data_IF_817937498122
#
_entry.id   IF_817937498122
#
_cell.length_a   1.000
_cell.length_b   1.000
_cell.length_c   1.000
_cell.angle_alpha   90.00
_cell.angle_beta   90.00
_cell.angle_gamma   90.00
#
_symmetry.space_group_name_H-M   'P 1'
#
loop_
_entity.id
_entity.type
_entity.pdbx_description
1 polymer ?
#
# COMPACT_ATOMS: atom_id res chain seq x y z
N UNK A 1 -9.94 13.75 15.33
CA UNK A 1 -9.91 12.95 14.56
C UNK A 1 -8.56 11.84 14.58
N UNK A 2 -9.21 11.00 15.75
CA UNK A 2 -8.20 10.07 15.79
C UNK A 2 -8.63 8.86 15.16
N UNK A 3 -7.19 8.53 14.67
CA UNK A 3 -7.11 7.29 13.64
C UNK A 3 -6.64 6.26 14.74
N UNK A 4 -7.22 5.54 15.16
CA UNK A 4 -6.90 4.29 15.71
C UNK A 4 -6.38 2.95 14.51
N UNK A 5 -5.01 3.01 14.36
CA UNK A 5 -4.52 2.32 13.18
C UNK A 5 -4.38 1.09 14.85
N UNK A 6 -5.44 -0.18 14.47
CA UNK A 6 -4.91 -1.65 14.72
C UNK A 6 -4.05 -1.64 13.56
N UNK A 7 -3.09 -3.46 14.47
CA UNK A 7 -2.09 -3.11 12.77
C UNK A 7 -3.29 -4.27 12.39
N UNK A 8 -3.51 -3.73 11.14
CA UNK A 8 -4.51 -4.75 10.13
C UNK A 8 -3.82 -6.06 10.45
N UNK A 9 -4.12 -7.32 10.87
CA UNK A 9 -3.32 -8.67 10.86
C UNK A 9 -3.00 -9.01 8.99
N UNK A 10 -2.49 -9.47 8.43
CA UNK A 10 -2.68 -10.20 6.81
C UNK A 10 -3.75 -10.42 7.27
N UNK A 11 -4.41 -11.03 8.05
CA UNK A 11 -5.75 -12.13 7.92
C UNK A 11 -6.46 -11.59 9.70
N UNK A 12 -7.13 -11.45 9.36
CA UNK A 12 -8.56 -11.27 10.12
C UNK A 12 -9.88 -12.17 10.00
N UNK A 13 -10.94 -12.10 10.98
CA UNK A 13 -11.99 -12.66 10.66
C UNK A 13 -13.08 -11.71 10.92
N UNK A 14 -14.29 -11.27 10.14
CA UNK A 14 -15.20 -10.76 10.36
C UNK A 14 -16.44 -10.86 11.31
N UNK A 15 -17.21 -10.69 11.33
CA UNK A 15 -18.30 -10.86 12.37
C UNK A 15 -19.33 -12.19 11.79
N UNK A 16 -18.69 -12.45 10.03
CA UNK A 16 -19.43 -13.65 9.87
C UNK A 16 -18.43 -14.78 9.72
N UNK A 17 -17.00 -14.71 10.03
CA UNK A 17 -16.10 -16.06 10.36
C UNK A 17 -15.26 -15.71 9.08
N UNK A 18 -15.49 -14.92 8.42
CA UNK A 18 -15.16 -15.25 6.76
C UNK A 18 -13.49 -14.21 7.16
N UNK A 19 -12.28 -14.60 6.50
CA UNK A 19 -11.31 -13.66 6.40
C UNK A 19 -11.30 -12.42 5.37
N UNK A 20 -10.44 -11.48 6.20
CA UNK A 20 -10.32 -10.11 5.66
C UNK A 20 -8.86 -10.50 5.64
N UNK A 21 -8.52 -9.80 4.31
CA UNK A 21 -7.23 -9.35 4.18
C UNK A 21 -6.75 -8.13 4.34
N UNK A 22 -5.20 -7.67 4.45
CA UNK A 22 -4.91 -6.62 3.87
C UNK A 22 -4.45 -6.47 2.54
N UNK A 23 -5.03 -5.38 1.62
CA UNK A 23 -4.35 -4.99 0.42
C UNK A 23 -3.45 -4.49 0.00
N UNK A 24 -2.63 -3.72 1.33
CA UNK A 24 -1.24 -3.49 1.05
C UNK A 24 -0.92 -3.05 2.23
N UNK A 25 0.50 -3.30 2.19
CA UNK A 25 2.16 -3.16 3.23
C UNK A 25 1.80 -1.45 4.07
N UNK A 26 2.03 -0.45 2.98
CA UNK A 26 2.03 0.99 2.94
C UNK A 26 0.57 1.41 1.90
N UNK A 27 0.19 2.64 2.67
CA UNK A 27 -0.68 3.60 2.38
C UNK A 27 -0.19 5.10 2.51
N UNK A 28 -0.49 5.96 1.46
CA UNK A 28 0.01 7.04 1.27
C UNK A 28 -1.20 8.21 1.06
N UNK A 29 -1.53 8.97 2.01
CA UNK A 29 -1.88 10.03 2.11
C UNK A 29 -1.86 11.11 1.05
N UNK A 30 -2.34 11.63 0.72
CA UNK A 30 -2.42 12.47 -0.59
C UNK A 30 -1.66 13.75 0.15
N UNK A 31 -1.61 14.01 1.84
CA UNK A 31 -0.94 15.01 2.26
C UNK A 31 0.29 14.40 2.29
N UNK A 32 0.72 13.21 1.80
CA UNK A 32 2.19 13.19 2.42
C UNK A 32 2.52 11.98 3.32
N UNK A 33 0.94 11.43 4.23
CA UNK A 33 1.11 10.73 5.35
C UNK A 33 1.49 9.04 4.78
N UNK A 34 2.44 8.52 5.47
CA UNK A 34 2.69 7.23 4.85
C UNK A 34 2.56 6.74 5.91
N UNK A 35 1.39 5.40 5.68
CA UNK A 35 0.87 4.66 7.23
C UNK A 35 1.38 3.09 6.52
N UNK A 36 2.04 2.35 7.43
CA UNK A 36 2.67 1.01 7.59
C UNK A 36 1.71 0.13 8.48
N UNK A 37 0.95 -0.53 6.85
CA UNK A 37 -0.13 -1.47 7.52
C UNK A 37 0.14 -3.14 8.09
N UNK A 38 1.07 -3.18 6.92
CA UNK A 38 1.06 -4.80 6.87
C UNK A 38 2.84 -4.75 7.31
N UNK A 39 3.67 -5.63 7.69
CA UNK A 39 5.09 -5.80 7.91
C UNK A 39 5.47 -6.37 6.56
N UNK A 40 6.82 -5.42 6.25
CA UNK A 40 7.12 -6.23 5.41
C UNK A 40 7.56 -7.53 5.04
N UNK A 41 7.97 -8.49 6.04
CA UNK A 41 8.14 -9.49 5.89
C UNK A 41 6.76 -10.92 6.44
N UNK A 42 5.67 -9.84 6.05
CA UNK A 42 4.48 -10.79 5.76
C UNK A 42 3.51 -10.70 4.44
N UNK A 43 2.72 -10.98 4.12
CA UNK A 43 1.76 -10.82 3.16
C UNK A 43 0.50 -10.24 2.89
N UNK A 44 0.68 -8.90 2.20
CA UNK A 44 -0.07 -8.13 2.00
C UNK A 44 -0.72 -8.59 0.61
N UNK A 45 -2.11 -8.48 0.19
CA UNK A 45 -3.27 -9.30 -0.41
C UNK A 45 -3.56 -8.31 -1.83
N UNK A 46 -2.58 -8.00 -2.68
CA UNK A 46 -2.33 -6.61 -3.56
C UNK A 46 -2.31 -6.80 -5.09
N UNK A 47 -2.01 -8.23 -5.69
CA UNK A 47 -2.06 -8.09 -6.86
C UNK A 47 -1.74 -9.77 -7.48
N UNK A 48 -2.18 -10.03 -6.74
CA UNK A 48 -2.60 -12.33 -6.68
C UNK A 48 -1.12 -12.68 -6.69
N UNK A 49 -0.56 -13.43 -7.85
CA UNK A 49 0.36 -14.10 -8.38
C UNK A 49 1.79 -13.19 -7.37
N UNK A 50 2.25 -11.85 -7.50
CA UNK A 50 3.30 -10.90 -7.11
C UNK A 50 3.40 -11.29 -5.65
N UNK A 51 2.14 -11.13 -4.67
CA UNK A 51 1.57 -10.81 -3.51
C UNK A 51 2.92 -11.73 -2.33
N UNK A 52 3.36 -13.13 -2.65
CA UNK A 52 4.31 -13.42 -2.09
C UNK A 52 5.53 -12.91 -1.76
N UNK A 53 5.99 -11.74 -2.82
CA UNK A 53 7.47 -11.33 -3.12
C UNK A 53 7.33 -10.08 -3.09
N UNK A 54 6.61 -9.16 -3.31
CA UNK A 54 6.31 -7.72 -3.47
C UNK A 54 5.81 -6.97 -2.45
N UNK A 55 6.12 -5.33 -2.41
CA UNK A 55 5.55 -4.78 -1.43
C UNK A 55 4.40 -4.24 -2.26
N UNK A 56 3.35 -4.28 -2.01
CA UNK A 56 2.29 -3.24 -2.57
C UNK A 56 2.28 -2.30 -1.12
N UNK A 57 2.02 -1.01 -2.70
CA UNK A 57 1.79 0.55 -1.68
C UNK A 57 0.82 0.83 -2.53
N UNK A 58 -0.76 1.68 -1.92
CA UNK A 58 -1.49 2.21 -2.12
C UNK A 58 -1.28 3.61 -1.83
N UNK A 59 -1.81 4.19 -3.15
CA UNK A 59 -1.32 6.02 -2.82
C UNK A 59 -3.24 6.49 -3.13
N UNK A 60 -3.68 6.80 -2.07
CA UNK A 60 -4.69 8.17 -1.86
C UNK A 60 -4.95 8.85 -2.88
N UNK A 61 -6.15 8.57 -3.56
CA UNK A 61 -6.48 9.94 -4.69
C UNK A 61 -7.76 10.10 -3.84
N UNK A 62 -8.12 11.88 -4.45
CA UNK A 62 -9.24 12.48 -3.64
C UNK A 62 -10.38 12.84 -4.63
N UNK A 63 -10.59 11.73 -5.88
CA UNK A 63 -11.40 11.82 -6.61
C UNK A 63 -11.82 10.42 -7.41
N UNK A 64 -12.40 10.41 -8.28
CA UNK A 64 -12.84 9.60 -9.41
C UNK A 64 -11.97 9.14 -10.30
N UNK A 65 -10.94 10.05 -10.84
CA UNK A 65 -9.82 10.20 -12.04
C UNK A 65 -8.55 9.50 -11.34
N UNK A 66 -8.36 9.19 -10.26
CA UNK A 66 -7.61 8.14 -10.01
C UNK A 66 -6.19 8.98 -9.94
N UNK A 67 -6.13 10.23 -9.63
CA UNK A 67 -4.87 11.07 -10.09
C UNK A 67 -4.28 11.11 -8.30
N UNK A 68 -3.07 11.27 -8.18
CA UNK A 68 -2.43 11.65 -7.04
C UNK A 68 -1.88 13.13 -7.05
N UNK A 69 -2.00 13.67 -5.62
CA UNK A 69 -1.42 15.30 -5.80
C UNK A 69 0.04 15.11 -6.34
N UNK A 70 0.20 16.33 -6.84
CA UNK A 70 1.83 16.12 -6.86
C UNK A 70 3.06 15.96 -5.78
N UNK A 71 2.19 16.57 -4.47
CA UNK A 71 2.87 16.01 -2.62
C UNK A 71 2.90 14.52 -2.79
N UNK A 72 2.14 14.01 -2.68
CA UNK A 72 1.52 12.73 -3.12
C UNK A 72 2.42 11.69 -3.92
N UNK A 73 2.77 11.96 -4.79
CA UNK A 73 3.81 12.19 -5.80
C UNK A 73 5.06 11.84 -5.63
N UNK A 74 5.48 13.46 -5.02
CA UNK A 74 7.28 13.18 -5.09
C UNK A 74 7.33 13.03 -3.51
N UNK A 75 6.94 12.52 -2.23
CA UNK A 75 6.76 11.75 -1.71
C UNK A 75 6.95 9.94 -1.39
N UNK A 76 6.26 9.77 -2.62
CA UNK A 76 6.05 8.44 -3.29
C UNK A 76 7.73 8.27 -3.51
N UNK A 77 7.66 9.03 -4.62
CA UNK A 77 8.63 8.84 -5.20
C UNK A 77 10.18 9.07 -4.00
N UNK A 78 10.16 9.73 -3.36
CA UNK A 78 11.47 9.96 -1.90
C UNK A 78 11.28 8.81 -1.43
N UNK A 79 9.97 8.13 -0.38
CA UNK A 79 10.07 7.08 0.01
C UNK A 79 10.41 5.77 -0.30
N UNK A 80 10.33 5.66 -1.90
CA UNK A 80 10.61 4.94 -2.79
C UNK A 80 12.14 4.62 -3.24
N UNK A 81 12.49 5.92 -3.16
CA UNK A 81 14.12 5.81 -3.38
C UNK A 81 14.84 5.71 -2.09
N UNK A 82 14.83 6.17 -1.13
CA UNK A 82 15.60 6.28 0.01
C UNK A 82 14.96 4.78 0.64
N UNK A 83 13.78 4.68 0.94
CA UNK A 83 13.79 2.97 1.58
C UNK A 83 13.73 1.64 0.67
N UNK A 84 12.92 1.51 -0.49
CA UNK A 84 13.07 0.89 -1.18
C UNK A 84 14.11 -0.18 -2.27
N UNK A 85 14.78 1.27 -2.95
CA UNK A 85 16.13 0.54 -3.52
C UNK A 85 17.38 0.48 -2.88
N UNK A 86 17.22 0.85 -1.78
CA UNK A 86 18.65 -0.28 -1.35
C UNK A 86 18.37 -1.34 -0.98
N UNK A 87 17.28 -1.58 -1.16
CA UNK A 87 16.61 -3.43 -0.54
C UNK A 87 15.95 -4.16 -1.83
N UNK A 88 15.10 -3.31 -2.39
CA UNK A 88 14.23 -4.10 -3.18
C UNK A 88 14.70 -3.72 -4.74
N UNK A 89 14.36 -4.69 -5.70
CA UNK A 89 14.21 -4.07 -6.88
C UNK A 89 12.21 -3.86 -7.36
N UNK A 90 13.05 -2.81 -7.98
CA UNK A 90 11.65 -1.77 -8.45
C UNK A 90 10.95 -2.17 -9.79
N UNK A 91 10.04 -2.78 -10.30
CA UNK A 91 9.42 -2.77 -11.72
C UNK A 91 8.01 -2.42 -12.16
N UNK A 92 8.48 -1.51 -12.35
CA UNK A 92 7.52 -0.73 -13.34
C UNK A 92 6.69 -1.58 -14.18
N UNK A 93 5.29 -1.79 -13.38
CA UNK A 93 3.79 -2.72 -14.64
C UNK A 93 3.35 -1.53 -15.39
N UNK A 94 2.62 -1.49 -16.35
CA UNK A 94 1.96 -0.52 -17.37
C UNK A 94 0.68 -0.85 -16.56
N UNK A 95 0.09 0.17 -15.92
CA UNK A 95 -1.15 0.26 -15.50
C UNK A 95 -2.17 -0.19 -16.68
N UNK A 96 -2.91 -1.63 -17.08
CA UNK A 96 -3.72 -2.18 -17.61
C UNK A 96 -5.00 -0.95 -17.48
N UNK A 97 -5.51 -0.16 -18.49
CA UNK A 97 -6.54 0.27 -18.26
C UNK A 97 -7.95 -0.54 -17.95
N UNK A 98 -8.32 -0.02 -17.12
CA UNK A 98 -9.24 -0.94 -16.95
C UNK A 98 -11.19 -0.98 -17.34
#
# INVERSE_FOLDING_TARGET
MLLETNAVLAKEKNSGGNYIYASSHYIIGNDGTIIRCIPEKEVAYHAGKVNGYSIGIELCHMDNTGKPTQKAYDLTSHFLKERCLPHYEVRAKAIQPK
#
